data_IF_656871635904
#
_entry.id   IF_656871635904
#
_cell.length_a   1.000
_cell.length_b   1.000
_cell.length_c   1.000
_cell.angle_alpha   90.00
_cell.angle_beta   90.00
_cell.angle_gamma   90.00
#
_symmetry.space_group_name_H-M   'P 1'
#
loop_
_entity.id
_entity.type
_entity.pdbx_description
1 polymer ?
#
# COMPACT_ATOMS: atom_id res chain seq x y z
N UNK A 1 3.85 -39.36 -10.70
CA UNK A 1 3.92 -38.36 -11.57
C UNK A 1 4.14 -37.43 -10.62
N UNK A 2 5.08 -36.68 -11.34
CA UNK A 2 5.92 -35.40 -11.11
C UNK A 2 5.74 -34.42 -9.70
N UNK A 3 6.46 -34.56 -9.15
CA UNK A 3 6.88 -33.37 -8.33
C UNK A 3 8.09 -32.39 -8.65
N UNK A 4 7.38 -30.84 -8.84
CA UNK A 4 7.96 -30.26 -10.02
C UNK A 4 9.10 -29.18 -8.63
N UNK A 5 10.24 -30.00 -8.54
CA UNK A 5 11.40 -28.85 -7.81
C UNK A 5 11.76 -27.69 -8.86
N UNK A 6 11.92 -26.77 -7.59
CA UNK A 6 11.82 -25.25 -7.86
C UNK A 6 13.82 -25.41 -7.68
N UNK A 7 14.36 -25.43 -8.83
CA UNK A 7 15.82 -25.31 -8.69
C UNK A 7 16.07 -23.82 -8.74
N UNK A 8 17.04 -23.51 -7.78
CA UNK A 8 17.20 -21.73 -7.75
C UNK A 8 17.57 -21.09 -8.94
N UNK A 9 17.40 -19.78 -9.02
CA UNK A 9 17.56 -18.95 -10.31
C UNK A 9 17.19 -17.67 -9.86
N UNK A 10 18.12 -17.31 -9.14
CA UNK A 10 18.53 -16.03 -8.33
C UNK A 10 18.99 -15.16 -9.57
N UNK A 11 18.21 -14.83 -10.83
CA UNK A 11 18.78 -13.81 -11.70
C UNK A 11 17.52 -13.03 -12.16
N UNK A 12 17.27 -12.02 -12.72
CA UNK A 12 16.48 -11.09 -13.46
C UNK A 12 15.04 -10.94 -12.53
N UNK A 13 15.59 -9.62 -11.63
CA UNK A 13 13.98 -8.95 -10.98
C UNK A 13 14.49 -7.74 -11.52
N UNK A 14 14.05 -7.58 -13.22
CA UNK A 14 14.21 -6.42 -13.77
C UNK A 14 13.80 -5.13 -13.68
N UNK A 15 14.43 -4.71 -12.76
CA UNK A 15 13.80 -3.19 -12.03
C UNK A 15 15.03 -2.27 -12.76
N UNK A 16 14.50 -1.99 -14.06
CA UNK A 16 15.29 -0.34 -14.62
C UNK A 16 15.17 0.58 -13.63
N UNK A 17 15.96 1.22 -12.87
CA UNK A 17 16.45 2.17 -12.40
C UNK A 17 17.02 1.66 -10.62
N UNK A 18 16.48 0.53 -9.81
CA UNK A 18 17.09 0.11 -8.69
C UNK A 18 18.82 0.52 -8.62
N UNK A 19 19.01 0.12 -10.14
CA UNK A 19 20.73 -0.30 -10.11
C UNK A 19 21.75 1.33 -9.71
N UNK A 20 20.69 2.40 -9.04
CA UNK A 20 21.38 3.53 -8.59
C UNK A 20 20.74 3.47 -7.28
N UNK A 21 22.34 3.82 -6.21
CA UNK A 21 21.42 3.84 -4.50
C UNK A 21 21.24 5.24 -4.86
N UNK A 22 19.53 5.95 -4.53
CA UNK A 22 19.60 7.07 -4.66
C UNK A 22 18.80 7.39 -2.75
N UNK A 23 18.79 8.46 -2.42
CA UNK A 23 18.44 8.76 -0.94
C UNK A 23 17.00 8.03 -0.77
N UNK A 24 16.18 7.97 -1.89
CA UNK A 24 14.90 7.44 -1.66
C UNK A 24 14.87 6.16 -2.03
N UNK A 25 16.12 5.45 -1.97
CA UNK A 25 16.00 3.95 -1.89
C UNK A 25 16.49 2.87 -1.22
N UNK A 26 17.56 3.47 -0.93
CA UNK A 26 18.36 3.66 0.27
C UNK A 26 18.03 2.65 0.99
N UNK A 27 17.18 2.65 1.80
CA UNK A 27 16.44 1.81 2.91
C UNK A 27 16.37 0.07 2.15
N UNK A 28 16.07 0.46 0.71
CA UNK A 28 15.36 -0.81 0.16
C UNK A 28 16.84 -2.03 0.16
N UNK A 29 18.28 -1.45 -0.11
CA UNK A 29 19.32 -1.88 0.47
C UNK A 29 19.77 -2.58 1.72
N UNK A 30 18.83 -2.19 2.50
CA UNK A 30 19.08 -2.31 3.90
C UNK A 30 17.98 -3.40 4.40
N UNK A 31 16.82 -3.37 3.46
CA UNK A 31 16.05 -4.06 3.59
C UNK A 31 16.19 -5.74 3.46
N UNK A 32 16.28 -6.93 4.00
CA UNK A 32 16.08 -8.15 3.93
C UNK A 32 15.17 -8.53 2.61
N UNK A 33 15.58 -9.56 2.00
CA UNK A 33 15.09 -9.60 0.68
C UNK A 33 13.38 -10.39 0.55
N UNK A 34 13.69 -11.70 1.83
CA UNK A 34 12.45 -12.26 2.40
C UNK A 34 11.35 -10.79 2.71
N UNK A 35 11.33 -10.24 3.21
CA UNK A 35 10.39 -9.01 3.68
C UNK A 35 10.32 -8.34 2.80
N UNK A 36 11.00 -7.95 1.47
CA UNK A 36 10.41 -7.48 0.13
C UNK A 36 9.62 -8.76 -0.95
N UNK A 37 10.14 -9.90 -0.57
CA UNK A 37 9.44 -10.45 -1.47
C UNK A 37 8.29 -10.68 -0.86
N UNK A 38 7.51 -11.20 0.29
CA UNK A 38 6.31 -10.83 1.29
C UNK A 38 5.98 -9.59 0.78
N UNK A 39 5.88 -8.69 1.05
CA UNK A 39 5.31 -7.33 0.61
C UNK A 39 5.11 -7.60 -1.20
N UNK A 40 5.62 -7.81 -1.76
CA UNK A 40 5.78 -7.59 -3.32
C UNK A 40 4.65 -8.50 -3.78
N UNK A 41 4.19 -9.79 -2.87
CA UNK A 41 3.28 -10.83 -3.10
C UNK A 41 2.58 -10.65 -2.61
N UNK A 42 2.42 -9.85 -1.42
CA UNK A 42 0.88 -9.16 -0.70
C UNK A 42 0.31 -8.28 -1.51
N UNK A 43 1.01 -7.41 -2.19
CA UNK A 43 0.60 -6.39 -3.05
C UNK A 43 0.09 -7.30 -4.33
N UNK A 44 0.55 -7.98 -5.09
CA UNK A 44 0.25 -8.51 -5.85
C UNK A 44 -1.55 -9.32 -5.55
N UNK A 45 -1.76 -10.00 -4.39
CA UNK A 45 -2.84 -10.54 -3.86
C UNK A 45 -4.09 -9.72 -4.01
N UNK A 46 -3.77 -8.40 -3.78
CA UNK A 46 -4.28 -6.96 -4.16
C UNK A 46 -5.05 -6.45 -5.05
N UNK A 47 -3.95 -7.18 -6.22
CA UNK A 47 -4.30 -7.13 -8.03
C UNK A 47 -3.37 -5.89 -8.23
N UNK A 48 -2.27 -6.11 -7.73
CA UNK A 48 -1.44 -5.34 -8.26
C UNK A 48 -0.35 -5.67 -8.88
N UNK A 49 -0.22 -5.35 -10.45
CA UNK A 49 0.52 -5.73 -11.29
C UNK A 49 1.93 -5.96 -10.63
N UNK A 50 2.92 -6.83 -10.67
CA UNK A 50 4.16 -7.15 -9.84
C UNK A 50 5.11 -5.96 -10.00
N UNK A 51 5.43 -5.16 -11.14
CA UNK A 51 6.29 -3.74 -11.51
C UNK A 51 5.51 -3.02 -11.02
N UNK A 52 4.32 -3.03 -10.58
CA UNK A 52 3.82 -1.79 -10.10
C UNK A 52 3.89 -2.16 -8.63
N UNK A 53 4.11 -3.48 -7.69
CA UNK A 53 3.74 -3.40 -6.83
C UNK A 53 5.03 -2.91 -6.05
N UNK A 54 6.52 -3.48 -6.95
CA UNK A 54 7.42 -3.27 -6.71
C UNK A 54 7.88 -1.66 -6.83
N UNK A 55 7.15 -0.90 -7.60
CA UNK A 55 7.25 0.53 -7.38
C UNK A 55 6.18 1.21 -6.32
N UNK A 56 5.48 0.51 -5.96
CA UNK A 56 4.47 1.24 -4.28
C UNK A 56 5.53 0.62 -3.30
N UNK A 57 6.03 -0.59 -3.15
CA UNK A 57 7.10 -0.74 -2.23
C UNK A 57 8.20 0.27 -1.74
N UNK A 58 8.79 0.71 -3.03
CA UNK A 58 9.85 1.18 -3.20
C UNK A 58 9.62 2.83 -2.63
N UNK A 59 8.43 3.54 -3.10
CA UNK A 59 7.56 4.96 -2.86
C UNK A 59 6.82 4.53 -1.32
N UNK A 60 7.40 3.70 -0.49
CA UNK A 60 6.60 3.67 0.52
C UNK A 60 7.23 2.34 1.50
N UNK A 61 8.91 2.83 2.07
CA UNK A 61 9.56 2.06 2.54
C UNK A 61 9.00 1.97 4.16
N UNK A 62 8.08 2.42 4.74
CA UNK A 62 7.83 2.15 6.13
C UNK A 62 6.59 1.06 5.69
N UNK A 63 6.22 0.14 4.87
CA UNK A 63 5.37 -1.14 4.69
C UNK A 63 6.29 -1.98 5.22
N UNK A 64 7.38 -2.01 4.28
CA UNK A 64 8.46 -3.29 5.40
C UNK A 64 8.40 -3.14 6.64
N UNK A 65 7.77 -2.58 7.76
CA UNK A 65 7.88 -2.68 8.98
C UNK A 65 6.42 -2.92 9.77
N UNK A 66 5.26 -3.22 8.64
CA UNK A 66 3.94 -3.15 8.92
C UNK A 66 3.47 -4.97 9.12
N UNK A 67 2.55 -5.34 9.60
CA UNK A 67 2.22 -6.72 9.68
C UNK A 67 1.45 -7.18 8.47
N UNK A 68 1.57 -8.24 7.87
CA UNK A 68 0.74 -8.03 7.08
C UNK A 68 -1.04 -8.30 7.62
N UNK A 69 -0.86 -9.30 8.46
CA UNK A 69 -1.98 -9.91 8.71
C UNK A 69 -3.16 -8.86 9.67
N UNK A 70 -2.28 -7.76 10.69
CA UNK A 70 -2.93 -7.69 11.84
C UNK A 70 -2.88 -5.56 11.30
N UNK A 71 -2.08 -5.16 10.50
CA UNK A 71 -1.92 -4.40 9.86
C UNK A 71 -2.32 -3.42 8.02
N UNK A 72 -2.16 -4.68 7.55
CA UNK A 72 -2.05 -3.99 6.14
C UNK A 72 -3.44 -4.76 5.40
N UNK A 73 -3.46 -6.11 5.77
CA UNK A 73 -4.65 -6.58 5.45
C UNK A 73 -5.83 -6.28 6.14
N UNK A 74 -6.28 -5.88 7.30
CA UNK A 74 -7.38 -5.06 7.95
C UNK A 74 -7.28 -3.19 7.33
N UNK A 75 -6.93 -2.53 6.72
CA UNK A 75 -6.63 -1.83 6.16
C UNK A 75 -7.41 -1.62 4.71
N UNK A 76 -6.71 -2.41 3.69
CA UNK A 76 -7.56 -3.13 2.54
C UNK A 76 -9.05 -3.45 2.68
N UNK A 77 -9.11 -4.47 3.11
CA UNK A 77 -10.42 -5.17 3.13
C UNK A 77 -11.59 -3.85 3.62
N UNK A 78 -10.89 -3.09 4.67
CA UNK A 78 -11.84 -1.60 4.88
C UNK A 78 -12.33 -1.30 3.83
N UNK A 79 -11.39 -0.31 3.52
CA UNK A 79 -11.13 0.11 2.26
C UNK A 79 -12.69 -0.28 1.12
N UNK A 80 -11.80 -1.72 0.53
CA UNK A 80 -12.39 -2.18 -0.36
C UNK A 80 -14.04 -2.40 -0.16
N UNK A 81 -14.06 -3.39 1.27
CA UNK A 81 -15.77 -3.63 1.74
C UNK A 81 -16.59 -2.98 2.24
N UNK A 82 -16.02 -1.54 3.19
CA UNK A 82 -16.76 -0.84 3.72
C UNK A 82 -16.78 0.68 3.30
N UNK A 83 -15.65 1.15 2.52
CA UNK A 83 -16.13 1.98 2.42
C UNK A 83 -15.98 2.00 0.58
N UNK A 84 -16.16 1.18 0.13
CA UNK A 84 -16.47 0.87 -1.39
C UNK A 84 -15.50 1.14 -2.96
N UNK A 85 -14.28 1.31 -2.24
CA UNK A 85 -13.51 1.82 -3.09
C UNK A 85 -12.83 1.24 -4.02
N UNK A 86 -13.05 1.88 -5.14
CA UNK A 86 -12.20 0.81 -6.63
C UNK A 86 -10.57 0.71 -6.33
N UNK A 87 -10.33 -0.28 -7.01
CA UNK A 87 -9.18 -1.33 -7.14
C UNK A 87 -7.91 -0.43 -7.78
N UNK A 88 -8.35 0.31 -8.48
CA UNK A 88 -7.61 1.54 -9.33
C UNK A 88 -7.47 2.49 -8.54
N UNK A 89 -8.29 2.97 -8.01
CA UNK A 89 -8.07 4.33 -6.81
C UNK A 89 -6.38 3.65 -5.74
N UNK A 90 -7.17 2.66 -5.10
CA UNK A 90 -6.06 2.26 -4.17
C UNK A 90 -4.43 1.93 -4.96
N UNK A 91 -4.50 1.36 -6.31
CA UNK A 91 -3.55 0.75 -7.02
C UNK A 91 -2.42 2.41 -7.52
N UNK A 92 -3.17 3.16 -7.73
CA UNK A 92 -2.98 4.88 -7.63
C UNK A 92 -2.28 5.57 -6.77
N UNK A 93 -2.84 5.33 -5.02
CA UNK A 93 -2.62 5.74 -4.02
C UNK A 93 -1.68 4.48 -2.94
N UNK A 94 -1.15 3.71 -3.19
CA UNK A 94 -0.55 2.66 -1.68
C UNK A 94 -0.32 3.79 -0.75
N UNK A 95 0.10 4.61 -0.75
CA UNK A 95 0.41 5.71 0.48
C UNK A 95 -0.38 5.43 1.24
N UNK A 96 -2.16 4.79 1.46
CA UNK A 96 -2.87 4.99 2.35
C UNK A 96 -3.09 3.84 3.48
N UNK A 97 -1.65 2.90 3.02
CA UNK A 97 -0.83 1.92 4.16
C UNK A 97 -0.42 2.65 5.12
N UNK A 98 0.20 4.01 5.08
CA UNK A 98 0.80 4.55 6.15
C UNK A 98 -0.24 5.26 7.15
N UNK A 99 -1.42 5.68 6.74
CA UNK A 99 -2.25 6.19 7.39
C UNK A 99 -3.15 4.98 8.66
N UNK A 100 -2.88 5.76 9.85
CA UNK A 100 -3.80 4.67 10.85
C UNK A 100 -5.29 4.41 10.40
N UNK A 101 -5.79 3.15 10.52
CA UNK A 101 -6.69 2.88 10.33
C UNK A 101 -8.11 3.65 11.49
N UNK A 102 -7.64 3.28 12.27
CA UNK A 102 -8.47 3.98 14.16
C UNK A 102 -8.74 5.07 14.19
N UNK A 103 -7.26 6.13 13.48
CA UNK A 103 -7.46 7.43 14.03
C UNK A 103 -7.48 8.42 12.44
N UNK A 104 -7.33 7.71 11.47
CA UNK A 104 -7.38 8.42 10.31
C UNK A 104 -9.05 7.98 9.31
N UNK A 105 -8.09 6.64 9.09
CA UNK A 105 -9.44 6.24 7.97
C UNK A 105 -10.54 6.11 8.33
N UNK A 106 -10.66 5.47 8.96
CA UNK A 106 -12.32 5.60 9.85
C UNK A 106 -12.70 6.59 10.23
N UNK A 107 -12.57 7.21 10.79
CA UNK A 107 -13.17 8.69 11.32
C UNK A 107 -13.56 9.37 10.33
N UNK A 108 -12.36 9.61 9.09
CA UNK A 108 -13.13 10.47 8.10
C UNK A 108 -14.12 9.66 6.98
N UNK A 109 -13.98 8.59 6.81
CA UNK A 109 -14.70 7.85 6.47
C UNK A 109 -16.28 7.62 7.14
N UNK A 110 -16.46 7.86 8.19
CA UNK A 110 -18.13 8.03 8.95
C UNK A 110 -18.29 9.76 8.72
N UNK A 111 -17.58 10.52 8.94
CA UNK A 111 -17.63 12.01 8.89
C UNK A 111 -18.18 12.24 7.50
N UNK A 112 -17.32 11.97 6.47
CA UNK A 112 -17.85 12.00 4.73
C UNK A 112 -19.48 11.04 4.93
N UNK A 113 -19.22 10.21 4.78
CA UNK A 113 -20.67 9.28 5.06
C UNK A 113 -22.29 9.48 5.28
N UNK A 114 -21.21 10.04 6.50
CA UNK A 114 -22.64 11.12 7.05
C UNK A 114 -23.21 12.40 6.43
N UNK A 115 -22.19 12.69 5.63
CA UNK A 115 -22.90 13.96 5.19
C UNK A 115 -23.26 13.65 3.33
N UNK A 116 -23.08 12.26 2.83
CA UNK A 116 -23.19 11.67 1.81
C UNK A 116 -22.04 12.32 0.56
N UNK A 117 -21.24 12.56 1.46
CA UNK A 117 -20.40 13.21 0.56
C UNK A 117 -18.96 11.81 0.08
N UNK A 118 -18.58 12.03 -1.53
CA UNK A 118 -17.46 10.95 -1.45
C UNK A 118 -16.84 12.18 -2.06
N UNK A 119 -15.17 11.79 -2.08
CA UNK A 119 -13.85 12.20 -2.43
C UNK A 119 -12.64 11.15 -2.94
N UNK A 120 -12.13 11.87 -3.87
CA UNK A 120 -10.27 11.03 -3.71
C UNK A 120 -10.36 10.59 -2.42
N UNK A 121 -9.68 9.10 -2.39
CA UNK A 121 -9.03 8.85 -1.19
C UNK A 121 -7.98 9.38 -1.05
N UNK A 122 -6.91 9.94 -1.69
CA UNK A 122 -5.71 10.79 -2.36
C UNK A 122 -5.83 12.03 -0.85
N UNK A 123 -6.83 13.07 -1.49
CA UNK A 123 -7.60 14.23 -0.99
C UNK A 123 -8.18 13.58 0.44
N UNK A 124 -9.02 12.68 0.90
CA UNK A 124 -9.33 12.37 1.94
C UNK A 124 -8.24 11.85 3.05
N UNK A 125 -7.01 11.48 2.63
CA UNK A 125 -6.43 11.32 3.79
C UNK A 125 -4.94 11.92 3.97
N UNK A 126 -4.45 12.84 2.58
CA UNK A 126 -3.17 13.66 2.91
C UNK A 126 -3.48 14.94 3.60
N UNK A 127 -4.71 15.67 3.76
CA UNK A 127 -4.52 16.68 4.47
C UNK A 127 -4.68 16.27 5.83
N UNK A 128 -4.10 17.76 6.57
CA UNK A 128 -4.27 17.69 7.91
C UNK A 128 -5.85 17.63 8.65
N UNK A 129 -5.88 17.40 9.89
CA UNK A 129 -6.73 17.02 10.71
C UNK A 129 -7.98 18.36 9.98
N UNK A 130 -7.21 19.84 11.16
CA UNK A 130 -8.12 20.59 11.58
C UNK A 130 -8.62 21.06 9.58
N UNK A 131 -7.87 20.97 8.41
CA UNK A 131 -8.41 21.78 6.60
C UNK A 131 -9.26 20.44 6.62
N UNK A 132 -9.29 19.60 7.05
CA UNK A 132 -10.43 18.13 6.67
C UNK A 132 -11.60 18.64 7.30
N UNK A 133 -11.60 19.28 8.79
CA UNK A 133 -13.04 18.81 9.24
C UNK A 133 -13.40 20.25 9.15
N UNK A 134 -12.44 21.44 8.94
CA UNK A 134 -12.92 22.66 8.63
C UNK A 134 -14.08 22.53 7.07
N UNK A 135 -13.67 21.57 5.92
CA UNK A 135 -14.13 22.19 4.81
C UNK A 135 -15.39 20.87 4.40
N UNK A 136 -15.50 19.75 5.07
CA UNK A 136 -16.68 19.24 5.39
C UNK A 136 -17.71 19.32 6.26
N UNK A 137 -18.08 20.25 6.74
CA UNK A 137 -18.80 20.72 8.08
C UNK A 137 -20.14 20.11 8.17
#
# INVERSE_FOLDING_TARGET
>A
MQSLKFEGSVWFVGIQGLKLPTTRNAHMLNTRVDKLHTKVLFMQELGFLYEKALRACARLPAIFGYDVENNLWPKFVYLVKEMERDLEELNRFPQYFGFSLKERIVPRHLHLKERGVRIPLNRMLMWGNEKFYAKWK
#
